data_IF_587895156675
#
_entry.id   IF_587895156675
#
_cell.length_a   1.000
_cell.length_b   1.000
_cell.length_c   1.000
_cell.angle_alpha   90.00
_cell.angle_beta   90.00
_cell.angle_gamma   90.00
#
_symmetry.space_group_name_H-M   'P 1'
#
loop_
_entity.id
_entity.type
_entity.pdbx_description
1 polymer ?
#
# COMPACT_ATOMS: atom_id res chain seq x y z
N UNK A 1 -7.42 1.84 14.19
CA UNK A 1 -6.37 0.60 13.96
C UNK A 1 -4.75 1.73 14.44
N UNK A 2 -4.08 0.65 14.97
CA UNK A 2 -2.54 1.12 15.45
C UNK A 2 -1.63 1.12 14.13
N UNK A 3 -1.13 2.35 13.99
CA UNK A 3 0.15 3.15 13.40
C UNK A 3 1.37 2.00 12.67
N UNK A 4 1.41 1.45 13.77
CA UNK A 4 2.98 0.15 13.96
C UNK A 4 2.46 -0.98 14.56
N UNK A 5 3.09 -1.96 14.63
CA UNK A 5 2.78 -3.38 14.86
C UNK A 5 3.31 -3.62 16.15
N UNK A 6 3.02 -3.58 17.34
CA UNK A 6 3.75 -3.42 18.31
C UNK A 6 4.27 -5.02 18.70
N UNK A 7 4.08 -5.78 18.48
CA UNK A 7 4.14 -7.71 18.31
C UNK A 7 5.85 -7.27 18.14
N UNK A 8 5.50 -7.00 16.26
CA UNK A 8 6.89 -6.80 15.68
C UNK A 8 7.78 -6.23 16.03
N UNK A 9 7.47 -4.93 16.98
CA UNK A 9 8.37 -4.27 17.44
C UNK A 9 9.45 -4.76 18.88
N UNK A 10 8.13 -5.66 19.39
CA UNK A 10 8.81 -6.29 20.88
C UNK A 10 9.62 -7.43 20.39
N UNK A 11 9.01 -8.15 19.11
CA UNK A 11 10.19 -9.01 19.21
C UNK A 11 11.55 -8.67 18.28
N UNK A 12 11.47 -7.59 17.64
CA UNK A 12 12.49 -6.94 17.51
C UNK A 12 13.79 -6.33 18.77
N UNK A 13 12.96 -5.83 19.76
CA UNK A 13 13.75 -5.47 20.92
C UNK A 13 14.15 -6.66 21.49
N UNK A 14 13.44 -8.00 21.50
CA UNK A 14 14.12 -8.80 22.54
C UNK A 14 14.91 -9.81 21.73
N UNK A 15 15.31 -9.51 20.00
CA UNK A 15 16.15 -10.06 19.49
C UNK A 15 17.46 -9.15 19.98
N UNK A 16 17.71 -7.83 20.10
CA UNK A 16 18.33 -7.05 19.93
C UNK A 16 18.93 -7.53 21.39
N UNK A 17 18.25 -7.76 22.24
CA UNK A 17 18.67 -8.00 23.83
C UNK A 17 19.46 -9.32 23.45
N UNK A 18 19.08 -10.56 23.16
CA UNK A 18 19.63 -11.60 22.89
C UNK A 18 21.07 -11.23 21.76
N UNK A 19 20.92 -10.77 20.94
CA UNK A 19 22.27 -10.36 20.14
C UNK A 19 23.36 -9.64 20.64
N UNK A 20 23.02 -8.06 21.18
CA UNK A 20 23.67 -6.75 21.46
C UNK A 20 24.03 -6.97 22.72
N UNK A 21 23.48 -8.06 23.79
CA UNK A 21 23.46 -8.03 25.00
C UNK A 21 22.93 -6.83 25.80
N UNK A 22 22.04 -5.70 25.18
CA UNK A 22 21.73 -4.73 25.52
C UNK A 22 20.59 -4.90 26.55
N UNK A 23 20.36 -3.47 27.45
CA UNK A 23 19.02 -3.20 27.90
C UNK A 23 17.93 -3.52 27.52
N UNK A 24 16.49 -4.08 28.00
CA UNK A 24 15.48 -4.02 27.17
C UNK A 24 15.36 -2.35 26.80
N UNK A 25 15.21 -1.77 27.34
CA UNK A 25 15.25 -0.06 27.37
C UNK A 25 15.87 0.55 26.10
N UNK A 26 17.39 0.45 25.80
CA UNK A 26 17.77 0.54 24.80
C UNK A 26 17.55 -0.01 23.33
N UNK A 27 17.55 -1.44 23.73
CA UNK A 27 16.19 -2.19 22.50
C UNK A 27 15.75 -1.40 21.83
N UNK A 28 14.48 -1.13 22.79
CA UNK A 28 13.25 -0.75 22.41
C UNK A 28 13.40 0.52 21.84
N UNK A 29 14.25 1.30 22.12
CA UNK A 29 14.14 2.65 21.66
C UNK A 29 15.32 2.45 20.32
N UNK A 30 15.69 1.18 20.21
CA UNK A 30 16.46 1.03 18.58
C UNK A 30 15.33 0.27 17.87
N UNK A 31 14.30 -0.71 18.36
CA UNK A 31 13.80 -1.43 17.78
C UNK A 31 12.50 -0.17 17.25
N UNK A 32 12.39 1.15 17.63
CA UNK A 32 11.39 1.60 17.69
C UNK A 32 11.58 2.54 16.17
N UNK A 33 13.00 3.50 16.73
CA UNK A 33 13.99 4.31 15.86
C UNK A 33 13.62 3.28 14.12
N UNK A 34 14.40 2.16 13.94
CA UNK A 34 14.43 1.12 12.86
C UNK A 34 12.93 0.84 12.37
N UNK A 35 11.51 0.81 12.68
CA UNK A 35 10.52 0.35 12.85
C UNK A 35 10.26 2.15 11.89
N UNK A 36 10.49 2.94 13.16
CA UNK A 36 10.26 4.23 11.94
C UNK A 36 11.14 4.85 10.60
N UNK A 37 12.43 3.98 10.49
CA UNK A 37 12.94 4.66 9.46
C UNK A 37 12.37 3.71 8.60
N UNK A 38 12.17 2.58 8.45
CA UNK A 38 11.52 1.28 7.75
C UNK A 38 10.36 2.15 6.83
N UNK A 39 9.12 3.03 7.59
CA UNK A 39 8.08 3.64 7.34
C UNK A 39 8.20 4.54 6.67
N UNK A 40 9.38 5.31 6.55
CA UNK A 40 10.33 6.30 6.12
C UNK A 40 10.18 6.23 4.53
N UNK A 41 11.30 5.27 4.38
CA UNK A 41 12.19 4.33 3.84
C UNK A 41 11.09 3.72 2.84
N UNK A 42 9.67 3.23 2.67
CA UNK A 42 8.88 2.99 1.76
C UNK A 42 8.55 4.24 0.82
N UNK A 43 9.30 4.57 -0.28
CA UNK A 43 9.17 5.32 -1.06
C UNK A 43 8.24 4.94 -2.00
N UNK A 44 7.88 3.53 -2.57
CA UNK A 44 7.19 2.93 -3.59
C UNK A 44 6.62 1.84 -2.86
N UNK A 45 5.34 1.46 -2.96
CA UNK A 45 4.58 0.02 -2.75
C UNK A 45 3.75 -0.30 -3.83
N UNK A 46 3.40 -1.81 -4.54
CA UNK A 46 2.81 -1.99 -5.17
C UNK A 46 1.77 -2.55 -4.54
N UNK A 47 0.22 -1.98 -5.18
CA UNK A 47 -1.43 -2.26 -4.98
C UNK A 47 -0.84 -4.10 -5.66
N UNK A 48 -1.14 -4.28 -6.71
CA UNK A 48 -1.40 -5.39 -7.63
C UNK A 48 -0.79 -5.28 -9.08
N UNK A 49 -0.38 -6.29 -9.27
CA UNK A 49 -0.03 -7.22 -10.31
C UNK A 49 -1.29 -7.29 -11.35
N UNK A 50 -0.65 -6.88 -12.60
CA UNK A 50 -1.94 -6.96 -14.05
C UNK A 50 -0.67 -7.95 -15.05
N UNK A 51 -1.31 -8.82 -15.46
CA UNK A 51 -0.59 -10.26 -16.62
C UNK A 51 -1.18 -8.69 -17.82
N UNK A 52 -0.34 -9.39 -18.97
CA UNK A 52 -1.00 -8.87 -20.22
C UNK A 52 -2.25 -8.63 -20.59
N UNK A 53 -2.68 -7.70 -21.24
CA UNK A 53 -4.19 -7.23 -21.45
C UNK A 53 -4.30 -6.55 -22.84
N UNK A 54 -5.22 -6.85 -23.55
CA UNK A 54 -5.83 -6.48 -24.95
C UNK A 54 -6.35 -4.92 -24.38
N UNK A 55 -5.34 -4.02 -24.65
CA UNK A 55 -5.20 -2.59 -24.41
C UNK A 55 -6.47 -2.02 -25.71
N UNK A 56 -7.04 -2.50 -26.66
CA UNK A 56 -8.45 -2.00 -26.96
C UNK A 56 -9.52 -2.27 -26.46
N UNK A 57 -9.47 -2.90 -25.00
CA UNK A 57 -10.57 -3.13 -24.58
C UNK A 57 -10.53 -2.53 -23.28
N UNK A 58 -9.45 -3.09 -22.59
CA UNK A 58 -8.65 -2.41 -21.43
C UNK A 58 -8.37 -1.23 -21.48
N UNK A 59 -8.32 -0.22 -20.27
CA UNK A 59 -7.66 0.65 -19.81
C UNK A 59 -6.06 0.44 -19.47
N UNK A 60 -5.16 1.26 -19.46
CA UNK A 60 -4.16 1.30 -18.41
C UNK A 60 -4.72 1.36 -17.12
N UNK A 61 -4.31 0.35 -16.33
CA UNK A 61 -4.37 -0.02 -14.75
C UNK A 61 -4.30 1.55 -14.11
N UNK A 62 -5.57 1.67 -13.02
CA UNK A 62 -5.27 2.86 -12.05
C UNK A 62 -5.18 2.86 -10.92
N UNK A 63 -4.82 4.09 -10.60
CA UNK A 63 -4.86 4.12 -8.85
C UNK A 63 -4.98 5.91 -8.67
N UNK A 64 -6.12 5.92 -7.41
CA UNK A 64 -6.45 6.97 -6.72
C UNK A 64 -6.63 7.21 -5.40
N UNK A 65 -6.55 8.46 -5.02
CA UNK A 65 -7.26 8.44 -3.68
C UNK A 65 -8.24 8.40 -3.45
N UNK A 66 -9.57 8.12 -2.29
CA UNK A 66 -10.56 8.29 -1.60
C UNK A 66 -10.74 8.98 -0.85
N UNK A 67 -11.42 10.14 -0.86
CA UNK A 67 -12.10 11.15 -0.15
C UNK A 67 -13.00 10.54 0.88
N UNK A 68 -12.79 11.57 1.99
CA UNK A 68 -13.87 11.39 3.26
C UNK A 68 -15.16 10.82 2.85
N UNK A 69 -15.97 11.01 1.66
CA UNK A 69 -17.08 10.85 0.94
C UNK A 69 -17.00 9.47 0.21
N UNK A 70 -15.79 8.70 0.19
CA UNK A 70 -15.86 7.36 -0.33
C UNK A 70 -16.19 8.08 -2.21
N UNK A 71 -15.77 9.37 -2.34
CA UNK A 71 -15.31 9.00 -3.78
C UNK A 71 -13.95 9.21 -4.83
N UNK A 72 -13.44 8.72 -5.54
CA UNK A 72 -12.44 8.87 -6.02
C UNK A 72 -11.85 10.18 -6.65
N UNK A 73 -10.71 10.12 -6.04
CA UNK A 73 -10.26 11.63 -6.60
C UNK A 73 -8.92 11.05 -7.40
N UNK A 74 -8.82 11.67 -8.38
CA UNK A 74 -7.49 11.59 -9.36
C UNK A 74 -6.72 12.97 -9.54
N UNK A 75 -6.92 14.12 -8.26
CA UNK A 75 -6.56 15.44 -9.19
C UNK A 75 -5.00 15.37 -8.94
N UNK A 76 -4.66 13.78 -8.09
CA UNK A 76 -3.35 13.56 -7.71
C UNK A 76 -2.83 13.03 -8.64
N UNK A 77 -1.24 12.92 -8.96
CA UNK A 77 -0.28 11.47 -9.38
C UNK A 77 0.15 11.26 -8.57
N UNK A 78 -0.72 9.76 -7.67
CA UNK A 78 -0.31 8.87 -6.35
C UNK A 78 0.54 7.95 -6.54
N UNK A 79 0.61 7.06 -8.00
CA UNK A 79 1.04 6.27 -8.41
C UNK A 79 1.24 6.10 -10.13
N UNK A 80 1.78 5.07 -10.30
CA UNK A 80 2.07 4.56 -11.52
C UNK A 80 1.95 2.80 -12.12
N UNK A 81 1.36 3.14 -13.56
CA UNK A 81 1.37 1.95 -13.85
C UNK A 81 3.09 1.65 -14.13
N UNK A 82 3.67 0.31 -13.60
CA UNK A 82 4.91 0.00 -14.25
C UNK A 82 5.42 -0.38 -15.55
N UNK A 83 4.13 -1.33 -16.38
CA UNK A 83 4.05 -1.48 -17.68
C UNK A 83 3.35 -0.70 -19.05
N UNK A 84 4.22 -1.06 -20.34
CA UNK A 84 3.70 -0.47 -21.16
C UNK A 84 2.11 -0.92 -21.53
N UNK A 85 1.29 -0.22 -22.27
CA UNK A 85 -0.07 -0.55 -22.69
C UNK A 85 -0.77 -1.33 -23.21
N UNK A 86 -1.13 -2.47 -22.48
CA UNK A 86 -1.28 -3.98 -22.95
C UNK A 86 -0.11 -4.68 -22.49
N UNK A 87 0.88 -4.25 -22.00
CA UNK A 87 1.85 -5.37 -21.52
C UNK A 87 1.46 -5.50 -20.19
N UNK A 88 2.72 -6.46 -19.18
CA UNK A 88 2.43 -7.09 -18.14
C UNK A 88 3.46 -5.78 -17.57
N UNK A 89 2.69 -5.76 -15.65
CA UNK A 89 3.14 -4.59 -15.24
C UNK A 89 2.33 -4.77 -13.63
N UNK A 90 3.16 -4.38 -12.82
CA UNK A 90 2.76 -3.83 -11.13
C UNK A 90 2.04 -2.25 -11.41
N UNK A 91 0.76 -2.13 -10.56
CA UNK A 91 0.53 -1.05 -10.48
C UNK A 91 1.06 -0.56 -8.63
N UNK A 92 1.84 0.49 -8.32
CA UNK A 92 2.63 1.32 -7.56
C UNK A 92 1.92 2.50 -7.59
N UNK A 93 1.85 2.74 -5.86
CA UNK A 93 1.63 4.27 -5.17
C UNK A 93 3.33 4.60 -4.62
N UNK A 94 3.50 5.58 -4.92
CA UNK A 94 4.29 6.63 -4.13
C UNK A 94 3.69 6.60 -3.00
N UNK A 95 4.83 6.90 -1.61
CA UNK A 95 5.13 7.19 -0.79
C UNK A 95 3.48 7.44 0.11
N UNK A 96 3.12 5.83 0.09
CA UNK A 96 1.61 5.35 0.71
C UNK A 96 1.60 5.97 1.90
N UNK A 97 0.32 6.32 2.14
CA UNK A 97 0.08 7.26 3.40
C UNK A 97 -0.61 6.18 4.36
N UNK A 98 -0.36 5.81 5.88
CA UNK A 98 -1.72 5.19 7.02
C UNK A 98 -2.48 5.63 7.18
N UNK A 99 -3.76 4.43 6.61
CA UNK A 99 -4.84 4.95 6.64
C UNK A 99 -5.64 5.91 5.64
N UNK A 100 -4.87 6.20 4.75
CA UNK A 100 -5.78 6.66 3.48
C UNK A 100 -6.30 5.64 2.69
N UNK A 101 -7.36 5.48 2.57
CA UNK A 101 -8.14 4.77 1.20
C UNK A 101 -7.84 4.93 -0.13
N UNK A 102 -6.97 3.92 -0.78
CA UNK A 102 -6.52 4.18 -2.13
C UNK A 102 -8.15 3.20 -2.96
N UNK A 103 -8.58 4.00 -4.25
CA UNK A 103 -9.00 3.24 -5.56
C UNK A 103 -8.34 2.57 -6.16
N UNK A 104 -8.73 1.15 -6.80
CA UNK A 104 -7.36 1.31 -8.11
C UNK A 104 -8.41 0.36 -9.08
N UNK A 105 -7.57 -0.14 -10.12
CA UNK A 105 -8.63 -0.70 -11.01
C UNK A 105 -8.01 -1.01 -12.51
N UNK A 106 -9.25 -1.65 -13.79
CA UNK A 106 -8.89 -1.44 -14.69
C UNK A 106 -10.46 -1.16 -15.51
N UNK A 107 -10.48 0.14 -16.75
CA UNK A 107 -11.96 0.31 -17.36
C UNK A 107 -11.60 -1.03 -17.81
N UNK A 108 -13.30 -1.72 -18.92
CA UNK A 108 -13.61 -2.54 -19.65
C UNK A 108 -14.45 -1.70 -20.40
N UNK A 109 -13.54 -0.68 -21.78
CA UNK A 109 -14.53 -0.24 -21.97
C UNK A 109 -15.58 -0.38 -23.14
N UNK A 110 -15.97 -1.98 -22.95
CA UNK A 110 -16.66 -2.95 -24.08
C UNK A 110 -17.41 -3.90 -23.36
N UNK A 111 -17.25 -3.84 -22.13
CA UNK A 111 -18.12 -4.86 -20.87
C UNK A 111 -18.38 -4.42 -20.06
N UNK A 112 -18.98 -5.15 -19.35
CA UNK A 112 -19.17 -4.72 -17.67
C UNK A 112 -18.48 -5.40 -16.60
N UNK A 113 -16.90 -5.66 -17.30
CA UNK A 113 -15.51 -6.30 -16.76
C UNK A 113 -15.10 -5.30 -15.85
N UNK A 114 -15.08 -4.12 -15.57
CA UNK A 114 -14.37 -3.02 -15.04
C UNK A 114 -14.33 -3.49 -13.49
N UNK A 115 -13.01 -3.57 -13.49
CA UNK A 115 -12.78 -3.89 -11.82
C UNK A 115 -12.30 -2.36 -11.12
N UNK A 116 -12.87 -2.61 -9.80
CA UNK A 116 -12.67 -1.34 -8.78
C UNK A 116 -12.76 -2.31 -8.03
N UNK A 117 -11.64 -1.54 -6.72
CA UNK A 117 -11.25 -2.26 -5.53
C UNK A 117 -10.60 -1.33 -4.79
N UNK A 118 -10.53 -1.23 -3.48
CA UNK A 118 -10.13 -0.62 -2.44
C UNK A 118 -9.43 -1.01 -1.43
N UNK A 119 -8.33 -0.54 -1.23
CA UNK A 119 -7.40 -1.05 -0.48
C UNK A 119 -6.85 0.16 0.56
N UNK A 120 -6.30 0.05 1.89
CA UNK A 120 -5.71 1.34 2.87
C UNK A 120 -4.25 0.49 3.00
N UNK A 121 -3.39 1.42 3.05
CA UNK A 121 -2.15 1.35 3.49
C UNK A 121 -2.11 1.69 5.37
N UNK A 122 -1.40 -0.25 5.40
CA UNK A 122 -1.42 -0.36 6.88
C UNK A 122 0.33 0.19 7.55
N UNK A 123 0.90 0.42 6.60
CA UNK A 123 2.56 0.94 7.41
C UNK A 123 3.79 -0.67 6.53
N UNK A 124 3.32 -1.34 6.27
CA UNK A 124 4.04 -2.28 5.30
C UNK A 124 3.41 -2.57 4.64
N UNK A 125 2.39 -3.12 4.15
CA UNK A 125 1.29 -3.33 2.85
C UNK A 125 0.02 -2.73 2.51
N UNK A 126 -0.44 -3.03 1.64
CA UNK A 126 -1.74 -2.97 1.24
C UNK A 126 -2.57 -4.03 1.80
N UNK A 127 -4.13 -3.17 2.93
CA UNK A 127 -4.93 -4.41 3.32
C UNK A 127 -6.65 -4.10 2.31
N UNK A 128 -6.76 -4.90 1.72
CA UNK A 128 -8.39 -4.99 1.38
C UNK A 128 -9.10 -4.06 2.26
N UNK A 129 -9.87 -3.31 1.46
CA UNK A 129 -11.42 -2.66 2.18
C UNK A 129 -12.17 -2.38 1.52
N UNK A 130 -13.49 -1.66 1.85
CA UNK A 130 -14.32 -1.12 1.63
C UNK A 130 -14.35 0.48 1.21
N UNK A 131 -14.86 0.97 0.61
CA UNK A 131 -14.98 2.57 -0.28
C UNK A 131 -15.14 3.37 0.99
N UNK A 132 -15.03 3.05 2.56
CA UNK A 132 -15.23 3.56 3.93
C UNK A 132 -13.86 3.06 4.57
N UNK A 133 -12.93 2.28 4.22
CA UNK A 133 -11.75 2.03 4.83
C UNK A 133 -12.18 0.72 5.96
N UNK A 134 -13.05 0.23 5.92
CA UNK A 134 -13.39 -0.89 6.75
C UNK A 134 -12.75 -1.90 5.94
N UNK A 135 -11.79 -3.04 6.63
CA UNK A 135 -11.33 -3.97 6.34
C UNK A 135 -11.99 -5.09 5.88
N UNK A 136 -12.18 -5.75 4.89
CA UNK A 136 -13.00 -7.37 4.51
C UNK A 136 -12.59 -8.54 5.16
#
# INVERSE_FOLDING_TARGET
MKKYDLSKIMKRAWALVKEARITISSALKKAWKEAKEMLSEVKNAIIAHFEKYNWRRYSTPWVCTVTEEGKHDFSHEIGTYTGEKGEEGNLIVFHPVVGQVYGWGQKDYRGNRTEKNFCKWNGSHFIECDKMGNEK
#
